data_IF_397081336624
#
_entry.id   IF_397081336624
#
_cell.length_a   1.000
_cell.length_b   1.000
_cell.length_c   1.000
_cell.angle_alpha   90.00
_cell.angle_beta   90.00
_cell.angle_gamma   90.00
#
_symmetry.space_group_name_H-M   'P 1'
#
loop_
_entity.id
_entity.type
_entity.pdbx_description
1 polymer ?
#
# COMPACT_ATOMS: atom_id res chain seq x y z
N UNK A 1 22.18 24.15 -19.18
CA UNK A 1 21.79 23.04 -19.46
C UNK A 1 20.97 22.56 -18.39
N UNK A 2 19.58 21.78 -18.26
CA UNK A 2 18.59 21.27 -17.67
C UNK A 2 19.84 19.91 -17.23
N UNK A 3 20.09 19.54 -15.66
CA UNK A 3 20.88 18.79 -15.62
C UNK A 3 19.67 17.53 -15.93
N UNK A 4 20.81 16.41 -15.94
CA UNK A 4 20.46 15.21 -16.48
C UNK A 4 19.25 14.63 -15.58
N UNK A 5 18.02 14.44 -16.01
CA UNK A 5 17.07 13.78 -15.15
C UNK A 5 17.40 12.37 -14.88
N UNK A 6 17.99 11.37 -13.68
CA UNK A 6 17.99 10.79 -13.53
C UNK A 6 16.84 9.94 -13.13
N UNK A 7 16.61 8.72 -14.20
CA UNK A 7 15.00 8.01 -13.81
C UNK A 7 15.46 7.30 -12.18
N UNK A 8 14.46 7.19 -11.33
CA UNK A 8 14.99 6.60 -10.79
C UNK A 8 14.86 4.45 -10.68
N UNK A 9 15.78 3.87 -10.22
CA UNK A 9 15.99 2.61 -10.16
C UNK A 9 14.67 1.86 -9.91
N UNK A 10 13.92 1.16 -10.65
CA UNK A 10 12.57 0.23 -10.12
C UNK A 10 13.33 -1.05 -9.97
N UNK A 11 12.98 -1.67 -8.92
CA UNK A 11 13.31 -3.39 -8.66
C UNK A 11 12.13 -4.19 -8.22
N UNK A 12 11.91 -4.95 -8.87
CA UNK A 12 10.69 -5.94 -8.48
C UNK A 12 11.46 -6.79 -7.26
N UNK A 13 9.88 -6.90 -6.49
CA UNK A 13 10.71 -7.91 -5.31
C UNK A 13 9.78 -8.94 -5.48
N UNK A 14 9.63 -10.72 -5.14
CA UNK A 14 9.29 -11.30 -5.36
C UNK A 14 8.68 -11.79 -3.54
N UNK A 15 7.14 -11.53 -3.12
CA UNK A 15 7.34 -11.91 -2.05
C UNK A 15 6.93 -13.41 -1.75
N UNK A 16 6.92 -14.16 -2.67
CA UNK A 16 6.99 -15.94 -2.38
C UNK A 16 8.64 -16.50 -2.08
N UNK A 17 9.16 -15.62 -2.45
CA UNK A 17 10.79 -15.76 -2.25
C UNK A 17 11.10 -15.05 -1.04
N UNK A 18 10.48 -14.38 -0.24
CA UNK A 18 11.05 -13.79 0.63
C UNK A 18 10.09 -13.23 1.63
N UNK A 19 10.63 -13.55 3.00
CA UNK A 19 9.73 -13.34 4.31
C UNK A 19 9.19 -11.75 4.58
N UNK A 20 7.94 -12.04 4.21
CA UNK A 20 7.57 -10.41 4.42
C UNK A 20 6.67 -10.33 5.98
N UNK A 21 6.34 -8.92 6.30
CA UNK A 21 5.31 -8.73 7.36
C UNK A 21 4.29 -7.96 6.84
N UNK A 22 3.08 -7.63 6.96
CA UNK A 22 2.67 -6.81 6.06
C UNK A 22 2.50 -6.58 4.88
N UNK A 23 3.14 -7.09 4.09
CA UNK A 23 3.78 -6.85 2.31
C UNK A 23 4.94 -6.18 2.76
N UNK A 24 5.40 -5.64 3.72
CA UNK A 24 6.90 -4.82 4.00
C UNK A 24 8.06 -6.49 3.70
N UNK A 25 8.59 -6.61 2.75
CA UNK A 25 9.82 -7.67 2.65
C UNK A 25 10.96 -7.22 3.11
N UNK A 26 11.71 -8.28 3.39
CA UNK A 26 12.97 -8.30 4.00
C UNK A 26 14.00 -7.42 3.00
N UNK A 27 13.72 -7.19 1.78
CA UNK A 27 14.85 -6.63 0.78
C UNK A 27 14.17 -5.48 0.92
N UNK A 28 13.08 -5.33 1.26
CA UNK A 28 12.77 -3.89 1.11
C UNK A 28 12.94 -2.77 2.38
N UNK A 29 12.43 -3.83 3.31
CA UNK A 29 13.44 -3.37 5.08
C UNK A 29 14.52 -2.95 4.86
N UNK A 30 15.31 -3.32 4.29
CA UNK A 30 16.92 -3.10 4.64
C UNK A 30 17.31 -2.05 3.73
N UNK A 31 16.52 -2.18 2.32
CA UNK A 31 16.68 -0.95 1.65
C UNK A 31 16.35 0.75 2.30
N UNK A 32 15.33 0.42 2.90
CA UNK A 32 14.76 1.47 3.91
C UNK A 32 15.79 2.18 5.08
N UNK A 33 16.31 0.66 5.51
CA UNK A 33 17.07 1.73 6.67
C UNK A 33 18.65 1.97 6.30
N UNK A 34 19.03 1.55 5.26
CA UNK A 34 19.70 2.26 4.47
C UNK A 34 19.64 3.66 3.85
N UNK A 35 18.63 3.91 2.93
CA UNK A 35 17.96 4.91 3.10
C UNK A 35 18.05 6.35 4.14
N UNK A 36 17.20 5.62 5.13
CA UNK A 36 17.38 6.27 6.17
C UNK A 36 18.73 6.35 6.90
N UNK A 37 19.41 5.66 6.88
CA UNK A 37 20.98 5.99 7.71
C UNK A 37 21.51 7.24 6.93
N UNK A 38 21.18 7.54 5.46
CA UNK A 38 21.99 8.12 4.80
C UNK A 38 21.15 9.80 5.10
N UNK A 39 20.24 9.90 5.65
CA UNK A 39 19.72 11.24 5.84
C UNK A 39 18.40 11.32 4.81
N UNK A 40 18.13 10.44 4.38
CA UNK A 40 16.95 10.15 3.34
C UNK A 40 15.66 10.14 3.96
N UNK A 41 14.56 10.51 3.15
CA UNK A 41 13.53 9.72 3.63
C UNK A 41 12.72 8.47 2.93
N UNK A 42 11.92 7.96 3.44
CA UNK A 42 11.28 6.89 3.05
C UNK A 42 9.38 6.84 2.68
N UNK A 43 9.68 6.63 1.31
CA UNK A 43 7.83 6.80 1.46
C UNK A 43 7.29 4.98 1.06
N UNK A 44 6.83 5.06 2.12
CA UNK A 44 5.86 3.47 1.60
C UNK A 44 4.41 3.69 0.65
N UNK A 45 3.71 3.52 -0.15
CA UNK A 45 3.27 3.48 -0.49
C UNK A 45 2.19 2.20 -0.46
N UNK A 46 0.97 2.35 0.08
CA UNK A 46 0.33 0.97 -0.02
C UNK A 46 -1.01 1.45 -1.71
N UNK A 47 -0.85 0.92 -2.63
CA UNK A 47 -1.57 0.50 -3.85
C UNK A 47 -3.24 0.12 -3.36
N UNK A 48 -3.76 0.96 -2.75
CA UNK A 48 -5.48 0.72 -2.11
C UNK A 48 -5.79 1.85 -3.17
N UNK A 49 -6.40 1.46 -4.29
CA UNK A 49 -8.04 1.80 -4.70
C UNK A 49 -8.89 1.44 -4.79
N UNK A 50 -9.49 1.85 -4.00
CA UNK A 50 -10.91 0.77 -3.90
C UNK A 50 -11.05 -0.57 -3.63
N UNK A 51 -10.29 -1.34 -2.99
CA UNK A 51 -10.00 -2.35 -2.38
C UNK A 51 -10.46 -2.26 -0.97
N UNK A 52 -11.94 -2.75 -0.76
CA UNK A 52 -12.34 -2.80 0.41
C UNK A 52 -11.35 -4.55 1.03
N UNK A 53 -11.33 -5.17 1.65
CA UNK A 53 -10.47 -6.29 2.44
C UNK A 53 -11.85 -7.37 1.33
N UNK A 54 -10.42 -8.27 0.36
CA UNK A 54 -10.92 -9.31 -0.07
C UNK A 54 -10.54 -10.52 1.01
N UNK A 55 -11.28 -11.55 1.17
CA UNK A 55 -10.59 -12.97 1.29
C UNK A 55 -9.83 -13.68 0.34
N UNK A 56 -8.73 -13.62 0.91
CA UNK A 56 -7.41 -14.52 0.07
C UNK A 56 -7.53 -15.77 0.78
N UNK A 57 -7.17 -16.82 0.07
CA UNK A 57 -6.08 -18.56 0.35
C UNK A 57 -4.80 -17.74 -0.18
N UNK A 58 -3.79 -18.02 0.94
CA UNK A 58 -2.78 -18.51 0.88
C UNK A 58 -2.65 -19.66 0.26
N UNK A 59 -2.96 -20.96 0.71
CA UNK A 59 -2.53 -22.00 0.03
C UNK A 59 -2.56 -22.15 -1.51
N UNK A 60 -3.86 -21.87 -1.57
CA UNK A 60 -4.27 -22.12 -3.33
C UNK A 60 -4.36 -20.57 -4.49
N UNK A 61 -4.48 -19.76 -3.42
CA UNK A 61 -4.73 -18.21 -4.55
C UNK A 61 -6.16 -17.75 -4.38
N UNK A 62 -7.37 -18.58 -4.14
CA UNK A 62 -8.53 -18.66 -4.22
C UNK A 62 -8.62 -16.77 -3.73
N UNK A 63 -9.92 -16.59 -4.37
CA UNK A 63 -10.38 -15.03 -3.88
C UNK A 63 -11.93 -15.25 -3.39
N UNK A 64 -12.51 -14.40 -2.76
CA UNK A 64 -14.11 -14.54 -2.85
C UNK A 64 -14.57 -14.12 -3.75
N UNK A 65 -14.95 -14.48 -4.73
CA UNK A 65 -16.09 -14.02 -5.79
C UNK A 65 -17.26 -14.15 -5.46
N UNK A 66 -18.13 -13.07 -6.31
CA UNK A 66 -19.44 -13.37 -6.74
C UNK A 66 -20.41 -14.58 -7.17
N UNK A 67 -20.85 -15.07 -6.58
CA UNK A 67 -21.30 -16.01 -7.29
C UNK A 67 -22.59 -16.07 -8.18
N UNK A 68 -23.12 -14.66 -8.21
CA UNK A 68 -24.18 -13.71 -9.14
C UNK A 68 -23.76 -13.45 -10.42
N UNK A 69 -22.22 -12.48 -10.46
CA UNK A 69 -21.81 -11.72 -11.45
C UNK A 69 -20.46 -11.77 -11.66
N UNK A 70 -19.78 -12.63 -10.93
CA UNK A 70 -18.17 -12.99 -10.76
C UNK A 70 -17.38 -11.84 -9.98
N UNK A 71 -17.99 -10.93 -10.00
CA UNK A 71 -17.43 -9.90 -9.00
C UNK A 71 -16.65 -9.83 -7.65
N UNK A 72 -15.60 -9.57 -8.15
CA UNK A 72 -14.53 -9.79 -6.33
C UNK A 72 -15.34 -9.34 -5.17
N UNK A 73 -16.08 -10.39 -4.18
CA UNK A 73 -16.49 -9.86 -2.77
C UNK A 73 -15.80 -8.47 -2.07
N UNK A 74 -16.75 -8.01 -0.69
CA UNK A 74 -15.85 -6.96 -0.29
C UNK A 74 -16.04 -7.57 1.88
N UNK A 75 -15.48 -7.89 2.13
CA UNK A 75 -15.36 -7.99 3.90
C UNK A 75 -15.98 -7.05 4.28
N UNK A 76 -17.01 -7.04 5.09
CA UNK A 76 -17.49 -6.08 6.00
C UNK A 76 -17.28 -6.96 7.09
N UNK A 77 -16.11 -6.48 7.83
CA UNK A 77 -15.88 -6.72 9.64
C UNK A 77 -17.09 -6.30 10.17
N UNK A 78 -17.70 -5.77 10.23
CA UNK A 78 -18.63 -4.82 11.49
C UNK A 78 -19.65 -5.79 11.41
N UNK A 79 -19.93 -6.53 10.23
CA UNK A 79 -21.10 -7.02 9.41
C UNK A 79 -21.04 -8.62 9.86
N UNK A 80 -19.71 -8.61 9.41
CA UNK A 80 -19.20 -10.11 9.35
C UNK A 80 -20.11 -11.02 8.15
N UNK A 81 -19.59 -10.08 6.85
CA UNK A 81 -20.19 -10.60 5.98
C UNK A 81 -19.41 -10.02 4.58
N UNK A 82 -19.73 -11.16 3.24
CA UNK A 82 -19.01 -10.35 2.10
C UNK A 82 -20.08 -9.65 1.38
N UNK A 83 -19.77 -8.98 1.10
CA UNK A 83 -20.76 -7.83 -0.12
C UNK A 83 -20.63 -7.82 -1.20
N UNK A 84 -20.87 -7.96 -2.47
CA UNK A 84 -20.75 -7.65 -3.80
C UNK A 84 -21.48 -6.12 -4.10
N UNK A 85 -20.00 -5.33 -4.40
CA UNK A 85 -20.82 -3.87 -4.42
C UNK A 85 -20.95 -3.54 -6.22
N UNK A 86 -20.91 -4.78 -6.64
CA UNK A 86 -21.55 -4.99 -8.01
C UNK A 86 -23.19 -5.15 -8.54
N UNK A 87 -23.51 -5.91 -7.33
CA UNK A 87 -24.61 -6.60 -7.83
C UNK A 87 -25.66 -7.22 -6.37
N UNK A 88 -25.22 -6.32 -5.32
CA UNK A 88 -25.61 -6.19 -4.02
C UNK A 88 -25.58 -7.38 -3.18
N UNK A 89 -25.46 -8.60 -3.40
CA UNK A 89 -25.57 -9.97 -3.42
C UNK A 89 -24.26 -9.72 -1.83
N UNK A 90 -25.56 -10.34 -0.63
CA UNK A 90 -24.37 -10.77 0.28
C UNK A 90 -24.23 -11.96 0.62
N UNK A 91 -23.35 -12.55 1.91
CA UNK A 91 -22.78 -13.81 1.99
C UNK A 91 -22.20 -14.00 3.14
N UNK A 92 -22.11 -14.54 3.59
CA UNK A 92 -21.37 -14.77 5.52
C UNK A 92 -19.81 -15.30 4.50
N UNK A 93 -19.37 -14.72 5.94
CA UNK A 93 -17.54 -14.77 5.83
C UNK A 93 -17.48 -16.55 5.55
N UNK A 94 -16.83 -17.64 5.19
CA UNK A 94 -16.51 -18.42 5.09
C UNK A 94 -15.49 -18.68 6.17
N UNK A 95 -15.47 -19.54 7.09
CA UNK A 95 -14.55 -20.17 8.34
C UNK A 95 -13.03 -20.49 7.82
N UNK A 96 -13.04 -21.40 6.42
CA UNK A 96 -12.32 -21.83 5.60
C UNK A 96 -12.37 -22.24 3.96
N UNK A 97 -11.17 -21.63 3.60
CA UNK A 97 -11.14 -21.94 2.14
C UNK A 97 -12.06 -22.64 1.24
N UNK A 98 -13.43 -22.12 0.20
CA UNK A 98 -14.10 -23.19 -0.34
C UNK A 98 -13.63 -23.85 -1.74
N UNK A 99 -12.52 -24.19 -1.70
CA UNK A 99 -11.63 -25.05 -2.68
C UNK A 99 -10.65 -25.71 -2.00
N UNK A 100 -9.40 -25.30 -1.30
CA UNK A 100 -8.50 -26.18 -0.81
C UNK A 100 -8.95 -26.31 1.16
N UNK A 101 -9.54 -25.67 1.37
CA UNK A 101 -10.21 -26.13 3.15
C UNK A 101 -8.85 -25.29 3.85
N UNK A 102 -7.87 -24.42 3.72
CA UNK A 102 -6.95 -23.53 4.07
C UNK A 102 -7.63 -22.58 4.82
N UNK A 103 -6.54 -21.75 5.27
CA UNK A 103 -7.12 -20.96 6.38
C UNK A 103 -7.55 -19.54 5.51
N UNK A 104 -8.43 -18.84 5.54
CA UNK A 104 -8.74 -17.50 4.67
C UNK A 104 -7.89 -16.08 5.74
N UNK A 105 -7.49 -15.83 4.80
CA UNK A 105 -6.60 -14.44 5.36
C UNK A 105 -7.50 -12.88 4.42
N UNK A 106 -8.12 -11.93 5.46
CA UNK A 106 -8.41 -11.19 4.44
C UNK A 106 -7.31 -10.26 4.38
N UNK A 107 -7.44 -9.81 2.68
CA UNK A 107 -5.91 -9.23 2.32
C UNK A 107 -6.93 -8.01 1.72
N UNK A 108 -6.05 -7.22 2.62
CA UNK A 108 -6.74 -5.46 2.96
C UNK A 108 -5.56 -4.91 3.95
N UNK A 109 -4.38 -4.97 3.90
CA UNK A 109 -3.87 -4.30 4.82
C UNK A 109 -4.49 -2.57 5.23
N UNK A 110 -4.62 -2.25 6.11
CA UNK A 110 -4.83 -1.09 6.48
C UNK A 110 -2.88 -0.55 6.54
N UNK A 111 -3.56 0.51 6.09
CA UNK A 111 -2.19 1.84 6.55
C UNK A 111 -1.86 1.84 8.24
N UNK A 112 -2.88 1.86 8.99
CA UNK A 112 -2.57 1.46 10.34
C UNK A 112 -1.75 0.09 10.90
N UNK A 113 -1.83 -1.16 10.01
CA UNK A 113 -0.86 -2.64 10.17
C UNK A 113 0.38 -1.96 9.67
N UNK A 114 0.49 -1.47 8.77
CA UNK A 114 2.01 -0.98 7.92
C UNK A 114 2.45 0.04 8.97
N UNK A 115 2.03 1.30 9.37
CA UNK A 115 3.02 1.70 9.97
C UNK A 115 3.03 0.95 11.52
N UNK A 116 2.21 0.11 11.95
CA UNK A 116 2.38 -0.23 13.95
C UNK A 116 3.95 -1.52 12.95
N UNK A 117 3.66 -2.15 12.37
CA UNK A 117 4.78 -2.95 11.57
C UNK A 117 6.33 -2.34 11.73
N UNK A 118 6.29 -1.31 10.89
CA UNK A 118 7.28 -0.31 10.11
C UNK A 118 7.84 0.55 11.69
N UNK A 119 6.85 0.58 12.73
CA UNK A 119 7.45 1.20 14.19
C UNK A 119 7.72 0.01 14.73
N UNK A 120 7.95 -1.28 14.64
CA UNK A 120 8.46 -2.00 15.62
C UNK A 120 9.66 -2.84 14.66
N UNK A 121 9.87 -2.59 12.96
CA UNK A 121 11.42 -3.01 12.51
C UNK A 121 12.04 -1.81 12.00
N UNK A 122 11.67 -0.29 12.58
CA UNK A 122 12.71 0.67 12.36
C UNK A 122 12.54 1.66 13.39
N UNK A 123 12.34 1.34 14.72
CA UNK A 123 11.92 2.20 15.73
C UNK A 123 12.56 3.15 16.06
N UNK A 124 13.96 3.70 15.23
CA UNK A 124 14.59 4.77 15.79
C UNK A 124 14.01 6.33 14.55
N UNK A 125 12.59 5.76 13.86
CA UNK A 125 12.69 6.98 12.89
C UNK A 125 11.55 6.89 13.27
N UNK A 126 11.28 8.57 13.07
CA UNK A 126 9.92 9.18 13.31
C UNK A 126 9.00 8.92 12.26
N UNK A 127 8.08 8.72 12.29
CA UNK A 127 7.46 8.04 10.60
C UNK A 127 5.80 8.64 10.81
N UNK A 128 5.13 9.11 9.74
CA UNK A 128 4.01 9.84 9.57
C UNK A 128 3.01 9.02 8.52
N UNK A 129 1.26 8.81 8.94
CA UNK A 129 0.70 8.69 8.52
C UNK A 129 -0.18 9.49 7.29
N UNK A 130 -0.41 9.54 6.23
CA UNK A 130 -1.36 10.05 5.22
C UNK A 130 -2.24 9.71 5.21
N UNK A 131 -3.49 9.20 5.35
CA UNK A 131 -4.73 8.12 4.31
C UNK A 131 -6.09 9.39 5.23
N UNK A 132 -6.93 8.89 4.66
CA UNK A 132 -8.15 9.51 4.87
C UNK A 132 -8.69 9.47 6.20
N UNK A 133 -8.46 9.00 7.03
CA UNK A 133 -8.43 8.84 8.33
C UNK A 133 -7.54 9.55 9.04
N UNK A 134 -6.73 9.94 8.89
CA UNK A 134 -5.31 10.79 9.55
C UNK A 134 -5.04 12.23 9.17
N UNK A 135 -6.22 12.57 8.10
CA UNK A 135 -6.58 13.64 7.39
C UNK A 135 -7.75 14.57 7.56
N UNK A 136 -8.63 13.71 8.66
CA UNK A 136 -10.02 13.90 8.21
C UNK A 136 -10.54 15.82 9.24
N UNK A 137 -9.53 15.59 10.39
CA UNK A 137 -10.01 17.25 11.02
C UNK A 137 -9.06 18.18 10.14
N UNK A 138 -9.73 19.76 10.33
CA UNK A 138 -9.22 20.67 9.34
C UNK A 138 -8.04 20.96 10.05
N UNK A 139 -6.76 21.29 9.61
CA UNK A 139 -5.28 21.29 9.46
C UNK A 139 -4.64 20.35 9.85
N UNK A 140 -5.00 18.97 10.16
CA UNK A 140 -4.33 18.35 10.03
C UNK A 140 -3.03 17.69 9.05
N UNK A 141 -3.30 17.97 7.82
CA UNK A 141 -2.98 17.50 6.47
C UNK A 141 -1.84 18.55 6.34
N UNK A 142 -1.93 20.10 6.60
CA UNK A 142 -0.93 21.10 6.84
C UNK A 142 0.18 20.88 7.79
N UNK A 143 -0.32 20.12 9.46
CA UNK A 143 0.69 19.52 9.99
C UNK A 143 0.95 18.56 9.52
N UNK A 144 1.32 17.75 9.13
CA UNK A 144 1.85 16.36 8.48
C UNK A 144 2.39 16.47 7.47
N UNK A 145 2.46 17.17 6.89
CA UNK A 145 3.61 17.95 5.70
C UNK A 145 4.41 19.15 5.90
N UNK A 146 4.30 19.67 7.37
CA UNK A 146 4.82 20.76 7.85
C UNK A 146 6.23 19.56 8.78
N UNK A 147 5.53 18.31 9.59
CA UNK A 147 6.41 17.35 10.21
C UNK A 147 7.25 16.73 8.54
N UNK A 148 6.83 16.53 7.67
CA UNK A 148 7.76 16.01 6.59
C UNK A 148 8.70 17.06 6.02
N UNK A 149 8.29 17.75 5.67
CA UNK A 149 9.14 19.05 5.34
C UNK A 149 10.42 19.56 6.73
N UNK A 150 10.01 19.74 7.39
CA UNK A 150 10.95 20.04 8.39
C UNK A 150 11.79 18.59 8.73
N UNK A 151 12.10 17.43 8.19
CA UNK A 151 12.50 16.69 8.05
C UNK A 151 12.46 15.74 9.51
N UNK A 152 11.68 16.36 10.71
CA UNK A 152 10.90 15.23 11.84
C UNK A 152 10.34 13.99 10.97
N UNK A 153 9.50 13.81 10.34
CA UNK A 153 8.83 12.63 9.91
C UNK A 153 9.90 12.24 8.88
N UNK A 154 10.64 10.75 9.05
CA UNK A 154 11.20 10.32 8.23
C UNK A 154 10.89 8.65 7.48
N UNK A 155 9.74 8.45 7.61
CA UNK A 155 8.77 7.37 7.29
C UNK A 155 7.64 7.91 6.81
N UNK A 156 7.17 8.25 5.99
CA UNK A 156 5.93 8.38 5.43
C UNK A 156 5.24 7.11 4.81
N UNK A 157 3.95 7.12 5.22
CA UNK A 157 3.18 5.53 5.22
C UNK A 157 1.76 6.43 4.33
N UNK A 158 1.62 5.80 3.22
CA UNK A 158 -0.24 5.99 2.98
C UNK A 158 -0.57 5.55 1.84
N UNK A 159 -1.40 6.13 1.57
CA UNK A 159 -2.09 5.82 -0.22
C UNK A 159 -2.00 6.90 -0.87
N UNK A 160 -3.10 6.89 -2.32
CA UNK A 160 -3.14 7.79 -3.28
C UNK A 160 -2.89 9.60 -2.39
N UNK A 161 -3.12 9.74 -1.79
CA UNK A 161 -3.74 10.93 -1.02
C UNK A 161 -1.59 11.81 -0.75
N UNK A 162 -0.62 10.67 -1.06
CA UNK A 162 0.78 11.08 -1.20
C UNK A 162 1.23 11.26 -2.19
N UNK A 163 0.42 11.06 -3.41
CA UNK A 163 0.65 10.99 -5.08
C UNK A 163 0.19 12.16 -5.49
N UNK A 164 -0.71 12.88 -4.96
CA UNK A 164 -1.89 14.10 -5.58
C UNK A 164 -1.37 15.40 -4.84
N UNK A 165 -0.38 16.53 -5.62
CA UNK A 165 -0.35 17.69 -5.49
C UNK A 165 1.06 18.24 -4.20
N UNK A 166 1.72 16.80 -4.08
CA UNK A 166 3.03 17.53 -2.86
C UNK A 166 3.66 16.77 -3.47
N UNK A 167 4.70 18.06 -3.51
CA UNK A 167 6.26 17.06 -3.40
C UNK A 167 6.65 16.71 -2.14
N UNK A 168 7.82 15.92 -2.31
CA UNK A 168 8.91 15.32 -1.43
C UNK A 168 10.27 15.42 -1.75
N UNK A 169 10.70 16.27 -1.36
CA UNK A 169 12.53 16.59 -2.18
C UNK A 169 12.95 15.62 -1.37
N UNK A 170 13.15 15.08 -0.18
CA UNK A 170 13.91 14.30 0.35
C UNK A 170 13.69 13.20 0.42
N UNK A 171 12.49 12.62 -0.07
CA UNK A 171 12.45 10.82 -0.36
C UNK A 171 13.25 10.69 -1.31
N UNK A 172 13.83 9.43 -0.76
CA UNK A 172 15.13 9.10 -1.62
C UNK A 172 14.87 7.02 -2.22
N UNK A 173 13.77 6.91 -1.24
CA UNK A 173 13.15 5.62 -1.64
C UNK A 173 11.71 5.72 -1.34
N UNK A 174 11.18 4.99 -2.42
CA UNK A 174 9.97 4.72 -2.70
C UNK A 174 9.02 3.40 -2.14
N UNK A 175 8.83 2.40 -0.99
CA UNK A 175 8.03 1.37 -1.49
C UNK A 175 6.75 1.30 -2.12
N UNK A 176 6.68 0.21 -2.88
CA UNK A 176 5.14 0.27 -3.56
C UNK A 176 4.97 -1.33 -2.84
N UNK A 177 4.10 -1.33 -1.76
CA UNK A 177 3.54 -2.70 -1.58
C UNK A 177 2.37 -2.87 -2.48
N UNK A 178 1.80 -4.24 -2.42
CA UNK A 178 0.59 -4.99 -3.04
C UNK A 178 0.45 -4.04 -4.08
N UNK A 179 1.32 -4.07 -5.11
CA UNK A 179 1.54 -3.58 -6.45
C UNK A 179 0.45 -4.68 -7.46
N UNK A 180 0.52 -5.70 -7.35
CA UNK A 180 -0.37 -6.53 -8.13
C UNK A 180 -2.08 -6.78 -7.92
N UNK A 181 -2.26 -5.98 -6.16
CA UNK A 181 -4.00 -5.94 -6.58
C UNK A 181 -4.34 -5.10 -7.14
N UNK A 182 -3.76 -3.86 -7.76
CA UNK A 182 -3.83 -3.46 -9.08
C UNK A 182 -4.40 -4.15 -9.97
N UNK A 183 -4.14 -5.07 -10.72
CA UNK A 183 -4.70 -6.34 -11.43
C UNK A 183 -5.70 -6.89 -11.13
N UNK A 184 -5.95 -7.66 -9.86
CA UNK A 184 -7.07 -8.29 -9.66
C UNK A 184 -8.70 -7.67 -9.97
N UNK A 185 -9.00 -6.53 -10.76
CA UNK A 185 -9.72 -5.75 -10.10
C UNK A 185 -10.54 -5.89 -11.49
N UNK A 186 -11.89 -5.73 -11.63
CA UNK A 186 -12.84 -5.76 -12.36
C UNK A 186 -12.70 -5.00 -13.85
N UNK A 187 -11.75 -3.86 -13.86
CA UNK A 187 -11.45 -2.58 -14.57
C UNK A 187 -10.41 -3.14 -15.77
N UNK A 188 -10.67 -3.17 -16.65
CA UNK A 188 -10.19 -3.87 -18.30
C UNK A 188 -9.11 -2.66 -18.25
N UNK A 189 -8.64 -1.08 -17.45
CA UNK A 189 -7.37 -0.59 -17.30
C UNK A 189 -6.52 -0.65 -16.17
N UNK A 190 -6.88 -2.02 -15.19
CA UNK A 190 -6.31 -2.00 -14.40
C UNK A 190 -4.69 -1.94 -14.16
N UNK A 191 -4.09 -2.26 -15.56
CA UNK A 191 -2.48 -2.45 -15.78
C UNK A 191 -2.21 -1.26 -15.68
N UNK A 192 -3.11 -0.51 -16.54
CA UNK A 192 -2.65 0.98 -16.89
C UNK A 192 -2.35 1.85 -15.77
N UNK A 193 -3.24 1.48 -14.76
CA UNK A 193 -3.42 2.07 -13.68
C UNK A 193 -2.43 2.12 -12.89
N UNK A 194 -2.20 1.02 -12.65
CA UNK A 194 -1.01 0.43 -11.99
C UNK A 194 0.18 1.31 -12.25
N UNK A 195 0.38 1.01 -13.67
CA UNK A 195 1.58 1.43 -14.21
C UNK A 195 2.00 3.07 -13.92
N UNK A 196 0.61 3.78 -14.19
CA UNK A 196 0.72 5.17 -14.10
C UNK A 196 0.70 5.66 -12.29
N UNK A 197 0.48 4.55 -11.48
CA UNK A 197 0.61 4.84 -10.40
C UNK A 197 1.73 4.62 -9.88
N UNK A 198 2.64 3.67 -10.26
CA UNK A 198 4.29 3.70 -10.16
C UNK A 198 5.21 4.73 -10.49
N UNK A 199 4.79 5.10 -11.65
CA UNK A 199 5.23 5.88 -12.11
C UNK A 199 5.24 7.79 -11.61
N UNK A 200 3.94 7.92 -11.22
CA UNK A 200 3.92 8.67 -10.19
C UNK A 200 4.38 9.13 -9.16
N UNK A 201 4.47 7.62 -8.30
CA UNK A 201 4.83 7.37 -7.06
C UNK A 201 6.63 7.52 -7.07
N UNK A 202 7.18 6.69 -7.96
CA UNK A 202 8.48 6.70 -8.27
C UNK A 202 8.96 7.98 -8.84
N UNK A 203 8.44 8.57 -9.23
CA UNK A 203 8.70 10.30 -9.64
C UNK A 203 8.73 11.03 -8.26
N UNK A 204 8.50 10.84 -7.00
CA UNK A 204 8.52 11.23 -6.09
C UNK A 204 10.16 11.29 -5.75
N UNK A 205 10.78 10.04 -5.57
CA UNK A 205 11.65 9.47 -6.02
C UNK A 205 13.07 10.81 -6.27
N UNK A 206 14.62 10.74 -5.90
CA UNK A 206 15.39 11.15 -6.58
C UNK A 206 15.05 12.90 -7.39
N UNK A 207 14.10 13.66 -6.97
CA UNK A 207 14.24 15.42 -7.31
C UNK A 207 15.07 16.04 -6.26
N UNK A 208 15.99 15.37 -5.40
CA UNK A 208 16.42 16.46 -4.36
C UNK A 208 18.22 16.40 -5.21
N UNK A 209 18.46 17.17 -5.98
CA UNK A 209 19.73 17.93 -6.50
C UNK A 209 19.72 19.63 -5.74
#
# INVERSE_FOLDING_TARGET
>A
RPGAVTHPEIRLVDLRAHASNEGLSTPLVLAAEKHLAKGGQVLIFLNRRGYAPTLFCTGCGWTARCKRCDAGMVVHHRERRLHCHHCDTRRPIPETCEECHEELAPVGQGTERVEETLSQLLPDYPQVRIDRDSTQRKGSMEGLLDQIRSGHARILTGTQMLTKGHDFPDVSLVGVLNADQGLFGTDFRASEKLAQTIIQVAGRAGRAE
#
